data_IF_536211759368
#
_entry.id   IF_536211759368
#
_cell.length_a   1.000
_cell.length_b   1.000
_cell.length_c   1.000
_cell.angle_alpha   90.00
_cell.angle_beta   90.00
_cell.angle_gamma   90.00
#
_symmetry.space_group_name_H-M   'P 1'
#
loop_
_entity.id
_entity.type
_entity.pdbx_description
1 polymer ?
#
# COMPACT_ATOMS: atom_id res chain seq x y z
N UNK A 1 -10.88 7.32 -58.24
CA UNK A 1 -9.96 6.45 -59.43
C UNK A 1 -8.71 7.39 -59.26
N UNK A 2 -7.88 7.02 -58.19
CA UNK A 2 -7.18 7.19 -57.92
C UNK A 2 -5.82 6.50 -56.91
N UNK A 3 -5.35 5.70 -57.83
CA UNK A 3 -4.19 4.70 -57.20
C UNK A 3 -2.63 5.65 -56.62
N UNK A 4 -2.42 4.93 -55.41
CA UNK A 4 -1.01 5.69 -54.73
C UNK A 4 0.51 5.16 -55.86
N UNK A 5 1.07 6.31 -55.95
CA UNK A 5 2.65 5.85 -56.48
C UNK A 5 3.20 5.25 -55.26
N UNK A 6 3.83 3.97 -55.29
CA UNK A 6 5.30 3.14 -54.47
C UNK A 6 6.26 4.20 -54.75
N UNK A 7 6.71 4.42 -53.55
CA UNK A 7 8.09 4.96 -54.05
C UNK A 7 9.41 3.78 -53.04
N UNK A 8 10.50 3.12 -53.88
CA UNK A 8 10.93 2.16 -53.24
C UNK A 8 12.63 3.08 -52.67
N UNK A 9 12.56 2.58 -51.59
CA UNK A 9 14.01 3.30 -50.85
C UNK A 9 15.03 2.16 -50.93
N UNK A 10 15.82 2.17 -51.26
CA UNK A 10 17.43 1.21 -51.11
C UNK A 10 18.10 1.33 -49.39
N UNK A 11 18.18 0.59 -49.43
CA UNK A 11 19.09 -0.31 -48.14
C UNK A 11 20.28 0.37 -48.13
N UNK A 12 21.27 0.74 -47.44
CA UNK A 12 22.52 1.20 -47.75
C UNK A 12 22.76 0.29 -46.06
N UNK A 13 23.64 -0.47 -45.97
CA UNK A 13 23.91 -1.04 -44.95
C UNK A 13 25.87 -0.33 -44.58
N UNK A 14 26.16 0.23 -43.22
CA UNK A 14 27.14 0.41 -43.21
C UNK A 14 27.98 -0.93 -42.32
N UNK A 15 29.21 -1.09 -42.52
CA UNK A 15 30.71 -1.95 -42.13
C UNK A 15 31.21 -1.53 -40.81
N UNK A 16 31.01 -2.76 -40.33
CA UNK A 16 31.69 -2.53 -38.80
C UNK A 16 32.95 -2.53 -38.84
N UNK A 17 33.79 -1.71 -38.05
CA UNK A 17 35.49 -1.35 -37.76
C UNK A 17 35.72 -2.87 -36.98
N UNK A 18 36.70 -3.57 -37.26
CA UNK A 18 37.50 -4.49 -36.74
C UNK A 18 38.45 -4.09 -35.83
N UNK A 19 38.36 -4.95 -34.64
CA UNK A 19 38.96 -4.82 -33.35
C UNK A 19 39.91 -5.12 -33.06
N UNK A 20 41.65 -4.70 -33.19
CA UNK A 20 42.93 -4.86 -33.31
C UNK A 20 42.96 -5.25 -31.47
N UNK A 21 43.99 -6.59 -31.47
CA UNK A 21 43.85 -7.66 -30.22
C UNK A 21 45.16 -6.78 -30.05
N UNK A 22 45.72 -6.64 -28.45
CA UNK A 22 46.65 -6.43 -27.95
C UNK A 22 47.47 -7.52 -27.30
N UNK A 23 48.88 -7.46 -27.43
CA UNK A 23 49.43 -8.50 -27.08
C UNK A 23 49.53 -8.58 -25.50
N UNK A 24 49.48 -9.74 -24.61
CA UNK A 24 49.34 -9.64 -23.31
C UNK A 24 50.87 -9.51 -22.72
N UNK A 25 51.55 -8.15 -21.88
CA UNK A 25 52.24 -7.87 -20.66
C UNK A 25 52.55 -8.58 -19.53
N UNK A 26 53.33 -9.22 -19.69
CA UNK A 26 53.49 -9.58 -18.26
C UNK A 26 54.55 -8.75 -17.10
N UNK A 27 54.02 -8.38 -15.98
CA UNK A 27 53.84 -7.86 -15.28
C UNK A 27 54.32 -8.23 -14.15
N UNK A 28 54.94 -8.04 -12.66
CA UNK A 28 55.39 -8.66 -11.46
C UNK A 28 54.44 -8.79 -10.28
N UNK A 29 54.28 -10.14 -9.99
CA UNK A 29 53.80 -10.30 -8.43
C UNK A 29 54.02 -9.65 -7.54
N UNK A 30 52.79 -8.98 -7.01
CA UNK A 30 53.23 -8.23 -5.84
C UNK A 30 52.20 -9.04 -4.83
N UNK A 31 53.01 -9.64 -3.68
CA UNK A 31 52.30 -10.28 -2.69
C UNK A 31 52.01 -8.84 -1.31
N UNK A 32 51.11 -8.98 -1.57
CA UNK A 32 50.37 -7.81 -0.65
C UNK A 32 49.38 -8.62 0.72
N UNK A 33 49.40 -7.97 1.94
CA UNK A 33 48.95 -8.69 3.30
C UNK A 33 46.98 -9.12 3.07
N UNK A 34 47.44 -10.31 3.21
CA UNK A 34 45.70 -10.81 3.23
C UNK A 34 44.56 -9.87 3.88
N UNK A 35 43.62 -9.16 2.95
CA UNK A 35 42.98 -8.63 3.76
C UNK A 35 41.98 -9.52 4.26
N UNK A 36 41.55 -9.19 6.08
CA UNK A 36 40.20 -10.43 6.26
C UNK A 36 39.00 -9.31 5.42
N UNK A 37 38.36 -10.17 4.62
CA UNK A 37 37.83 -10.07 4.19
C UNK A 37 36.00 -10.24 5.33
N UNK A 38 35.53 -9.17 5.42
CA UNK A 38 34.43 -9.28 6.01
C UNK A 38 33.43 -9.89 5.47
N UNK A 39 32.78 -11.04 5.48
CA UNK A 39 31.65 -11.59 5.03
C UNK A 39 30.74 -10.99 5.02
N UNK A 40 30.20 -10.48 4.01
CA UNK A 40 28.73 -9.92 3.37
C UNK A 40 27.60 -10.63 4.13
N UNK A 41 27.21 -10.45 5.16
CA UNK A 41 26.18 -11.17 5.88
C UNK A 41 25.44 -11.66 4.91
N UNK A 42 24.72 -12.87 4.89
CA UNK A 42 24.35 -13.68 3.79
C UNK A 42 23.24 -13.09 3.52
N UNK A 43 22.70 -12.56 2.01
CA UNK A 43 21.05 -11.99 1.97
C UNK A 43 20.38 -12.79 2.08
N UNK A 44 18.96 -12.00 1.89
CA UNK A 44 17.58 -12.61 2.40
C UNK A 44 17.79 -14.13 1.07
N UNK A 45 16.78 -15.15 1.87
CA UNK A 45 16.69 -16.75 0.62
C UNK A 45 15.49 -16.05 -0.23
N UNK A 46 15.50 -16.08 -0.87
CA UNK A 46 14.43 -15.97 -2.26
C UNK A 46 14.26 -17.21 -2.85
N UNK A 47 12.93 -16.94 -3.20
CA UNK A 47 12.44 -18.36 -4.04
C UNK A 47 11.15 -17.63 -5.15
N UNK A 48 11.05 -18.67 -6.00
CA UNK A 48 10.23 -18.36 -6.86
C UNK A 48 8.48 -18.76 -6.97
N UNK A 49 7.58 -17.75 -6.93
CA UNK A 49 6.07 -18.64 -6.49
C UNK A 49 5.88 -18.56 -8.01
N UNK A 50 5.75 -17.76 -8.96
CA UNK A 50 4.91 -17.35 -10.21
C UNK A 50 5.39 -16.65 -10.76
N UNK A 51 5.05 -16.33 -12.29
CA UNK A 51 5.46 -15.19 -13.74
C UNK A 51 3.93 -14.36 -13.18
N UNK A 52 4.29 -13.37 -13.07
CA UNK A 52 2.80 -12.27 -12.73
C UNK A 52 2.73 -11.16 -13.65
N UNK A 53 1.82 -10.00 -13.72
CA UNK A 53 1.31 -9.31 -14.22
C UNK A 53 2.34 -8.23 -14.03
N UNK A 54 2.66 -7.62 -15.53
CA UNK A 54 3.87 -6.88 -14.77
C UNK A 54 3.68 -5.03 -16.02
N UNK A 55 2.45 -4.85 -16.09
CA UNK A 55 2.21 -3.65 -17.27
C UNK A 55 1.65 -2.66 -16.15
N UNK A 56 1.30 -2.87 -15.03
CA UNK A 56 1.07 -1.88 -13.75
C UNK A 56 1.39 -2.76 -13.01
N UNK A 57 1.93 -1.47 -11.36
CA UNK A 57 1.58 -1.94 -10.50
C UNK A 57 -0.10 -2.12 -9.59
N UNK A 58 -0.44 -3.41 -8.77
CA UNK A 58 -1.23 -3.62 -8.47
C UNK A 58 -1.06 -4.22 -6.99
N UNK A 59 -1.44 -4.07 -5.53
CA UNK A 59 -1.11 -4.28 -4.79
C UNK A 59 -1.26 -5.67 -4.35
N UNK A 60 -0.53 -6.89 -4.31
CA UNK A 60 -0.79 -8.37 -4.58
C UNK A 60 -1.31 -8.27 -2.56
N UNK A 61 -1.45 -9.49 -1.99
CA UNK A 61 -1.71 -9.98 -0.83
C UNK A 61 -0.81 -11.11 -0.19
N UNK A 62 -0.20 -11.06 0.88
CA UNK A 62 0.04 -12.00 1.81
C UNK A 62 0.07 -12.37 3.24
N UNK A 63 -0.10 -13.51 3.64
CA UNK A 63 -1.18 -13.89 5.11
C UNK A 63 -0.16 -14.81 4.99
N UNK A 64 0.91 -14.64 6.57
CA UNK A 64 1.86 -15.77 7.12
C UNK A 64 0.84 -16.26 8.54
N UNK A 65 0.20 -17.08 8.76
CA UNK A 65 -0.07 -18.01 9.61
C UNK A 65 1.34 -18.57 10.85
N UNK A 66 1.06 -19.67 11.87
CA UNK A 66 1.86 -20.42 12.16
C UNK A 66 2.34 -21.58 11.50
N UNK A 67 1.36 -22.39 10.39
CA UNK A 67 1.74 -23.14 9.82
C UNK A 67 1.86 -23.30 8.15
N UNK A 68 1.50 -22.20 7.67
CA UNK A 68 1.02 -21.90 6.56
C UNK A 68 1.69 -20.40 5.79
N UNK A 69 1.82 -19.96 4.65
CA UNK A 69 2.28 -18.85 3.79
C UNK A 69 1.18 -18.87 2.68
N UNK A 70 -0.23 -17.93 2.51
CA UNK A 70 -0.83 -17.64 1.18
C UNK A 70 -0.40 -16.10 0.95
N UNK A 71 -0.76 -16.94 -0.42
CA UNK A 71 -0.29 -15.09 -1.73
C UNK A 71 -1.69 -15.44 -2.32
N UNK A 72 -2.07 -14.24 -2.65
CA UNK A 72 -2.85 -13.62 -3.82
C UNK A 72 -2.08 -12.76 -5.04
N UNK A 73 -2.07 -12.50 -5.86
CA UNK A 73 -2.10 -12.04 -7.02
C UNK A 73 -2.23 -12.06 -8.48
N UNK A 74 -1.99 -11.23 -9.17
CA UNK A 74 -2.63 -11.81 -10.98
C UNK A 74 -1.39 -12.30 -11.50
N UNK A 75 -1.44 -12.83 -12.10
CA UNK A 75 -0.71 -13.86 -12.98
C UNK A 75 -0.74 -13.42 -14.31
N UNK A 76 0.42 -14.21 -14.90
CA UNK A 76 0.83 -13.87 -16.35
C UNK A 76 -0.12 -13.01 -17.10
N UNK A 77 -1.37 -13.86 -17.41
CA UNK A 77 -2.57 -13.31 -17.54
C UNK A 77 -3.60 -12.60 -16.97
N UNK A 78 -3.11 -12.08 -16.51
CA UNK A 78 -4.29 -11.07 -15.07
C UNK A 78 -5.26 -11.24 -14.57
N UNK A 79 -5.23 -12.86 -14.37
CA UNK A 79 -6.39 -13.55 -13.59
C UNK A 79 -5.61 -13.47 -12.03
N UNK A 80 -6.89 -13.72 -11.60
CA UNK A 80 -6.56 -13.30 -9.84
C UNK A 80 -6.29 -15.00 -9.48
N UNK A 81 -5.44 -14.96 -8.73
CA UNK A 81 -4.93 -16.28 -8.67
C UNK A 81 -4.69 -16.65 -7.13
N UNK A 82 -4.75 -17.50 -5.92
CA UNK A 82 -4.82 -17.55 -4.73
C UNK A 82 -3.36 -18.95 -4.46
N UNK A 83 -2.32 -19.00 -4.18
CA UNK A 83 -1.30 -19.91 -3.40
C UNK A 83 -0.99 -19.73 -2.31
N UNK A 84 -0.96 -21.30 -1.95
CA UNK A 84 -0.74 -21.45 -0.65
C UNK A 84 0.07 -22.83 -0.29
N UNK A 85 1.07 -23.03 0.48
CA UNK A 85 1.61 -24.04 1.44
C UNK A 85 2.30 -23.66 2.81
N UNK A 86 2.40 -25.30 3.51
CA UNK A 86 2.60 -25.45 5.02
C UNK A 86 4.14 -24.60 4.59
N UNK A 87 4.45 -24.02 6.04
CA UNK A 87 5.89 -23.49 6.22
C UNK A 87 6.68 -24.37 6.17
N UNK A 88 7.96 -24.54 5.95
CA UNK A 88 8.73 -25.37 5.39
C UNK A 88 9.18 -26.39 4.39
N UNK A 89 7.98 -26.04 3.63
CA UNK A 89 7.91 -26.82 2.42
C UNK A 89 7.81 -26.10 1.27
N UNK A 90 7.92 -26.18 -0.21
CA UNK A 90 8.52 -25.79 -1.29
C UNK A 90 7.25 -26.02 -2.31
N UNK A 91 6.32 -26.35 -2.35
CA UNK A 91 5.43 -27.14 -3.04
C UNK A 91 4.31 -25.78 -2.91
N UNK A 92 3.80 -25.52 -4.06
CA UNK A 92 2.97 -24.55 -3.44
C UNK A 92 1.95 -25.43 -4.27
N UNK A 93 0.34 -24.50 -3.41
CA UNK A 93 -0.84 -25.45 -4.29
C UNK A 93 -1.44 -23.85 -4.99
N UNK A 94 -2.02 -23.95 -6.12
CA UNK A 94 -2.66 -22.99 -7.06
C UNK A 94 -4.30 -23.03 -7.03
N UNK A 95 -4.87 -21.94 -7.16
CA UNK A 95 -5.95 -21.71 -7.44
C UNK A 95 -6.28 -20.71 -8.21
N UNK A 96 -6.90 -20.99 -9.25
CA UNK A 96 -6.96 -19.64 -10.19
C UNK A 96 -8.92 -19.17 -10.38
N UNK A 97 -8.76 -17.77 -9.75
CA UNK A 97 -10.32 -17.59 -9.67
C UNK A 97 -10.70 -17.09 -11.12
N UNK A 98 -12.45 -16.80 -10.98
CA UNK A 98 -12.78 -16.14 -12.22
C UNK A 98 -12.77 -14.31 -12.16
N UNK A 99 -12.20 -13.79 -12.47
CA UNK A 99 -11.45 -12.74 -12.17
C UNK A 99 -10.21 -12.05 -12.58
N UNK A 100 -10.35 -11.29 -13.33
CA UNK A 100 -9.11 -10.54 -14.05
C UNK A 100 -9.02 -9.07 -14.12
N UNK A 101 -7.58 -8.68 -13.66
CA UNK A 101 -6.86 -7.49 -13.16
C UNK A 101 -7.28 -6.52 -14.79
N UNK A 102 -7.77 -5.17 -14.65
CA UNK A 102 -7.94 -4.36 -15.27
C UNK A 102 -6.61 -3.67 -15.69
N UNK A 103 -7.00 -2.28 -16.34
CA UNK A 103 -5.72 -1.19 -16.29
C UNK A 103 -5.70 -0.49 -14.53
N UNK A 104 -6.34 -0.49 -13.97
CA UNK A 104 -6.47 0.14 -12.51
C UNK A 104 -5.63 -0.04 -11.51
N UNK A 105 -4.73 0.44 -11.23
CA UNK A 105 -4.06 0.31 -10.01
C UNK A 105 -4.55 -0.10 -8.79
N UNK A 106 -5.73 0.77 -8.66
CA UNK A 106 -6.59 0.54 -7.07
C UNK A 106 -7.07 -0.58 -7.10
N UNK A 107 -7.12 -1.59 -8.08
CA UNK A 107 -7.85 -3.22 -7.79
C UNK A 107 -6.91 -3.96 -7.07
N UNK A 108 -6.37 -3.80 -6.24
CA UNK A 108 -5.45 -4.30 -5.50
C UNK A 108 -6.38 -5.55 -4.54
N UNK A 109 -5.63 -6.67 -4.15
CA UNK A 109 -6.07 -8.09 -3.45
C UNK A 109 -6.45 -7.70 -1.97
N UNK A 110 -7.04 -7.66 -1.32
CA UNK A 110 -7.50 -7.73 0.12
C UNK A 110 -7.76 -9.38 0.75
N UNK A 111 -7.27 -9.97 1.45
CA UNK A 111 -7.18 -11.12 2.17
C UNK A 111 -6.91 -11.20 3.60
N UNK A 112 -7.77 -12.10 4.16
CA UNK A 112 -7.61 -12.74 5.43
C UNK A 112 -8.55 -13.93 5.94
N UNK A 113 -7.58 -14.60 7.13
CA UNK A 113 -8.13 -15.81 7.26
C UNK A 113 -9.48 -15.29 9.13
N UNK A 114 -10.18 -16.19 8.74
CA UNK A 114 -11.82 -16.08 9.76
C UNK A 114 -10.95 -16.90 10.98
N UNK A 115 -11.73 -17.28 12.20
CA UNK A 115 -11.25 -17.63 13.27
C UNK A 115 -11.59 -19.37 12.70
N UNK A 116 -12.43 -19.62 12.00
CA UNK A 116 -12.46 -21.43 11.58
C UNK A 116 -11.20 -21.80 10.96
N UNK A 117 -10.49 -20.80 10.37
CA UNK A 117 -9.14 -20.60 9.44
C UNK A 117 -9.78 -20.81 7.49
N UNK A 118 -10.88 -20.19 7.78
CA UNK A 118 -11.49 -20.13 6.00
C UNK A 118 -10.92 -18.97 5.70
N UNK A 119 -10.17 -18.98 4.43
CA UNK A 119 -9.70 -17.69 3.76
C UNK A 119 -10.81 -16.93 2.90
N UNK A 120 -10.83 -15.37 2.99
CA UNK A 120 -11.80 -14.58 2.52
C UNK A 120 -10.70 -13.77 1.52
N UNK A 121 -10.92 -13.86 0.14
CA UNK A 121 -10.39 -13.01 -1.23
C UNK A 121 -10.91 -12.25 -1.38
N UNK A 122 -10.72 -10.65 -1.59
CA UNK A 122 -11.89 -9.87 -2.52
C UNK A 122 -10.62 -9.08 -3.36
N UNK A 123 -11.12 -8.60 -4.30
CA UNK A 123 -9.89 -7.77 -5.50
C UNK A 123 -10.65 -7.14 -6.66
N UNK A 124 -10.13 -6.64 -7.22
CA UNK A 124 -10.61 -5.91 -8.63
C UNK A 124 -12.08 -4.87 -8.28
N UNK A 125 -11.92 -4.02 -7.15
CA UNK A 125 -12.98 -3.22 -7.29
C UNK A 125 -12.65 -1.57 -6.99
N UNK A 126 -13.08 -1.01 -7.85
CA UNK A 126 -12.65 0.87 -7.57
C UNK A 126 -14.41 1.34 -8.74
N UNK A 127 -14.90 1.08 -7.97
CA UNK A 127 -16.39 1.23 -7.77
C UNK A 127 -16.74 0.54 -8.95
N UNK A 128 -17.00 -0.54 -8.66
CA UNK A 128 -17.13 -1.80 -9.32
C UNK A 128 -17.93 -2.74 -8.34
N UNK A 129 -19.04 -3.93 -8.78
CA UNK A 129 -19.79 -4.67 -7.98
C UNK A 129 -18.45 -5.33 -7.15
N UNK A 130 -19.31 -5.78 -6.32
CA UNK A 130 -18.38 -6.98 -4.76
C UNK A 130 -17.14 -8.10 -5.69
N UNK A 131 -16.58 -8.32 -5.94
CA UNK A 131 -15.70 -9.45 -6.20
C UNK A 131 -15.23 -10.00 -5.06
N UNK A 132 -15.44 -10.93 -4.23
CA UNK A 132 -15.74 -11.70 -3.17
C UNK A 132 -15.67 -13.69 -2.94
N UNK A 133 -14.28 -14.18 -2.62
CA UNK A 133 -14.71 -15.52 -2.55
C UNK A 133 -14.05 -15.95 -1.10
N UNK A 134 -14.63 -17.24 -0.83
CA UNK A 134 -14.20 -17.84 0.50
C UNK A 134 -14.24 -19.16 0.20
N UNK A 135 -13.28 -19.91 0.82
CA UNK A 135 -13.28 -21.32 1.00
C UNK A 135 -13.85 -21.87 2.13
N UNK A 136 -14.50 -23.05 1.39
CA UNK A 136 -15.54 -24.11 1.79
C UNK A 136 -14.94 -25.16 2.98
N UNK A 137 -13.77 -25.18 2.82
CA UNK A 137 -13.00 -26.03 3.76
C UNK A 137 -11.40 -24.84 4.11
N UNK A 138 -11.13 -25.11 5.60
CA UNK A 138 -10.72 -24.14 6.15
C UNK A 138 -8.40 -24.63 5.56
N UNK A 139 -8.11 -23.18 5.21
CA UNK A 139 -6.95 -23.91 4.71
C UNK A 139 -6.30 -24.39 3.44
N UNK A 140 -7.86 -24.77 2.70
CA UNK A 140 -7.36 -25.60 0.98
C UNK A 140 -8.20 -24.55 0.22
N UNK A 141 -6.82 -23.66 -0.26
CA UNK A 141 -7.01 -22.71 -1.27
C UNK A 141 -7.73 -23.52 -2.61
N UNK A 142 -7.90 -24.16 -3.30
CA UNK A 142 -8.93 -24.65 -3.89
C UNK A 142 -10.38 -24.91 -3.62
N UNK A 143 -10.63 -24.55 -2.72
CA UNK A 143 -12.22 -24.23 -2.20
C UNK A 143 -12.68 -23.25 -2.13
N UNK A 144 -12.20 -22.01 -2.82
CA UNK A 144 -12.20 -20.90 -3.03
C UNK A 144 -13.56 -20.96 -3.79
N UNK A 145 -14.50 -20.32 -3.31
CA UNK A 145 -16.02 -20.14 -4.24
C UNK A 145 -16.85 -18.94 -3.79
N UNK A 146 -16.69 -18.41 -5.36
CA UNK A 146 -17.55 -17.28 -5.51
C UNK A 146 -18.67 -16.92 -4.97
N UNK A 147 -18.81 -15.97 -4.00
CA UNK A 147 -19.79 -15.20 -3.13
C UNK A 147 -20.51 -14.12 -3.83
N UNK A 148 -21.64 -14.36 -4.47
CA UNK A 148 -22.66 -13.19 -4.92
C UNK A 148 -22.86 -11.95 -4.07
N UNK A 149 -23.23 -12.09 -3.18
CA UNK A 149 -23.46 -10.73 -2.24
C UNK A 149 -22.98 -11.23 -0.68
N UNK A 150 -22.63 -10.07 0.02
CA UNK A 150 -21.85 -10.31 1.52
C UNK A 150 -22.77 -9.80 2.01
N UNK A 151 -23.98 -9.29 2.15
CA UNK A 151 -24.47 -8.30 2.79
C UNK A 151 -26.08 -8.11 1.83
N UNK A 152 -25.96 -7.48 1.41
CA UNK A 152 -26.84 -6.83 0.67
C UNK A 152 -26.43 -6.39 -0.54
N UNK A 153 -27.21 -6.45 -1.98
CA UNK A 153 -26.82 -5.67 -3.39
C UNK A 153 -26.85 -4.14 -3.50
N UNK A 154 -27.71 -3.42 -2.75
CA UNK A 154 -27.70 -2.03 -2.41
C UNK A 154 -26.60 -1.44 -2.35
N UNK A 155 -25.50 -1.99 -1.33
CA UNK A 155 -24.19 -1.43 -0.76
C UNK A 155 -23.28 -1.85 -1.48
N UNK A 156 -23.80 -3.06 -2.08
CA UNK A 156 -22.06 -3.72 -3.13
C UNK A 156 -22.18 -3.63 -4.33
N UNK A 157 -22.95 -2.65 -5.23
CA UNK A 157 -22.84 -2.32 -6.32
C UNK A 157 -21.49 -1.26 -7.07
N UNK A 158 -21.14 -0.39 -6.19
CA UNK A 158 -19.92 0.25 -6.34
C UNK A 158 -19.23 0.19 -5.22
N UNK A 159 -18.04 -0.32 -4.82
CA UNK A 159 -17.53 -0.76 -4.08
C UNK A 159 -16.03 -0.28 -4.45
N UNK A 160 -15.07 0.30 -3.35
CA UNK A 160 -14.06 0.32 -3.40
C UNK A 160 -13.00 0.32 -2.06
N UNK A 161 -11.77 0.40 -2.56
CA UNK A 161 -10.95 0.20 -1.20
C UNK A 161 -11.31 -1.26 0.31
N UNK A 162 -11.36 -1.99 -0.36
CA UNK A 162 -11.62 -3.61 0.49
C UNK A 162 -10.43 -3.50 1.58
N UNK A 163 -10.73 -3.85 2.88
CA UNK A 163 -9.98 -4.05 3.80
C UNK A 163 -10.55 -5.41 4.47
N UNK A 164 -9.93 -6.33 4.95
CA UNK A 164 -10.44 -7.20 5.92
C UNK A 164 -9.16 -7.15 7.19
N UNK A 165 -9.94 -6.82 8.50
CA UNK A 165 -9.42 -7.07 9.55
C UNK A 165 -9.84 -7.51 10.99
N UNK A 166 -9.39 -7.99 12.17
CA UNK A 166 -9.86 -8.37 13.33
C UNK A 166 -9.86 -7.35 14.03
N UNK A 167 -11.23 -7.62 14.59
CA UNK A 167 -11.80 -6.85 15.70
C UNK A 167 -11.21 -6.91 17.18
N UNK A 168 -11.29 -6.68 18.14
CA UNK A 168 -10.66 -6.51 19.88
C UNK A 168 -11.75 -8.28 20.04
N UNK A 169 -12.74 -8.80 19.53
CA UNK A 169 -12.90 -10.53 19.98
C UNK A 169 -12.45 -11.01 18.85
N UNK A 170 -11.40 -10.80 17.92
CA UNK A 170 -10.69 -11.88 16.94
C UNK A 170 -12.07 -12.25 15.46
N UNK A 171 -13.02 -11.41 15.72
CA UNK A 171 -14.08 -11.12 14.52
C UNK A 171 -13.22 -10.59 13.24
N UNK A 172 -13.53 -11.56 12.24
CA UNK A 172 -13.61 -10.36 10.55
C UNK A 172 -14.66 -9.56 10.43
N UNK A 173 -14.07 -8.19 9.75
CA UNK A 173 -14.41 -7.47 9.74
C UNK A 173 -13.81 -7.20 8.49
N UNK A 174 -14.78 -6.75 7.27
CA UNK A 174 -14.67 -6.31 6.25
C UNK A 174 -15.21 -4.52 6.19
N UNK A 175 -13.92 -3.87 5.58
CA UNK A 175 -14.82 -2.35 5.36
C UNK A 175 -14.36 -2.28 3.78
N UNK A 176 -14.95 -1.31 3.15
CA UNK A 176 -14.99 -0.64 1.82
C UNK A 176 -15.66 0.73 1.69
N UNK A 177 -15.53 1.42 0.65
CA UNK A 177 -16.05 2.65 0.37
C UNK A 177 -17.43 2.34 -0.46
N UNK A 178 -18.70 2.18 0.10
CA UNK A 178 -19.96 2.35 -1.07
C UNK A 178 -19.43 3.70 -1.75
N UNK A 179 -19.29 3.72 -3.16
CA UNK A 179 -20.01 4.90 -4.36
C UNK A 179 -18.52 5.15 -4.85
N UNK A 180 -18.46 6.65 -5.48
CA UNK A 180 -17.60 6.91 -6.28
C UNK A 180 -16.32 8.26 -5.71
N UNK A 181 -15.54 8.21 -6.66
CA UNK A 181 -14.81 9.24 -6.36
C UNK A 181 -15.28 10.74 -5.69
N UNK A 182 -15.14 11.29 -5.03
CA UNK A 182 -15.70 12.48 -4.14
C UNK A 182 -17.10 12.29 -3.70
N UNK A 183 -17.69 10.90 -3.90
CA UNK A 183 -19.10 11.01 -2.86
C UNK A 183 -19.05 9.48 -3.17
N UNK A 184 -18.88 9.27 -1.86
CA UNK A 184 -19.09 7.72 -1.07
C UNK A 184 -19.08 7.62 0.47
N UNK A 185 -19.91 6.17 1.12
CA UNK A 185 -19.26 6.34 2.44
C UNK A 185 -18.78 4.95 3.00
N UNK A 186 -18.37 5.02 4.11
CA UNK A 186 -17.35 3.83 4.37
C UNK A 186 -18.22 3.31 5.01
N UNK A 187 -18.02 1.66 4.66
CA UNK A 187 -19.36 0.65 5.34
C UNK A 187 -18.22 -0.54 5.50
N UNK A 188 -19.01 -1.10 7.18
CA UNK A 188 -18.17 -1.79 8.23
C UNK A 188 -19.05 -3.28 7.94
N UNK A 189 -18.86 -4.31 7.92
CA UNK A 189 -19.54 -5.99 7.67
C UNK A 189 -19.03 -6.77 8.85
N UNK A 190 -19.12 -7.10 9.92
CA UNK A 190 -18.97 -8.18 10.65
C UNK A 190 -19.30 -10.21 10.54
N UNK A 191 -18.22 -10.84 9.90
CA UNK A 191 -18.51 -12.21 10.05
C UNK A 191 -18.96 -12.55 10.92
N UNK A 192 -20.37 -13.74 10.95
CA UNK A 192 -20.67 -14.68 11.73
C UNK A 192 -19.96 -16.17 11.80
N UNK A 193 -18.31 -16.60 11.97
CA UNK A 193 -18.24 -17.71 11.56
C UNK A 193 -19.38 -19.22 12.14
N UNK A 194 -19.96 -18.64 13.12
CA UNK A 194 -21.32 -19.96 13.40
C UNK A 194 -22.12 -20.08 12.25
N UNK A 195 -22.48 -19.00 11.65
CA UNK A 195 -23.27 -18.74 11.22
C UNK A 195 -23.03 -18.58 9.55
N UNK A 196 -21.76 -18.93 9.45
CA UNK A 196 -21.17 -18.31 8.00
C UNK A 196 -21.49 -17.23 7.15
N UNK A 197 -22.52 -16.33 7.50
CA UNK A 197 -22.42 -14.99 6.87
C UNK A 197 -22.07 -13.62 7.55
N UNK A 198 -22.05 -12.50 6.75
CA UNK A 198 -21.90 -11.21 6.82
C UNK A 198 -23.56 -10.49 7.10
N UNK A 199 -23.03 -9.54 8.35
CA UNK A 199 -23.92 -8.39 8.49
C UNK A 199 -23.19 -7.25 8.80
N UNK A 200 -23.95 -6.11 8.27
CA UNK A 200 -23.53 -4.99 9.27
C UNK A 200 -22.57 -4.95 10.47
N UNK A 201 -22.15 -4.37 10.40
CA UNK A 201 -21.35 -3.70 11.76
C UNK A 201 -22.07 -2.69 12.30
N UNK A 202 -22.17 -1.62 11.69
CA UNK A 202 -22.97 -0.82 11.48
C UNK A 202 -24.23 -0.45 11.19
N UNK A 203 -24.94 0.39 11.88
CA UNK A 203 -25.90 0.46 11.16
C UNK A 203 -26.45 1.45 10.03
N UNK A 204 -25.38 2.44 10.20
CA UNK A 204 -24.99 3.95 9.51
C UNK A 204 -23.64 3.85 8.90
N UNK A 205 -22.97 4.43 7.70
CA UNK A 205 -22.43 4.61 7.36
C UNK A 205 -20.85 5.58 8.59
N UNK A 206 -19.49 4.99 8.52
CA UNK A 206 -18.79 5.16 9.80
C UNK A 206 -18.98 7.22 8.76
N UNK A 207 -18.65 7.44 8.29
CA UNK A 207 -19.07 8.70 7.32
C UNK A 207 -19.85 9.01 6.63
N UNK A 208 -20.32 10.45 6.76
CA UNK A 208 -20.87 10.93 5.39
C UNK A 208 -20.41 11.63 4.64
N UNK A 209 -20.65 12.42 3.69
CA UNK A 209 -19.78 13.15 2.68
C UNK A 209 -20.76 14.24 2.53
N UNK A 210 -22.40 14.11 2.77
CA UNK A 210 -23.44 15.11 2.55
C UNK A 210 -23.81 14.72 0.96
N UNK A 211 -23.38 13.78 -0.01
CA UNK A 211 -23.36 14.18 -1.20
C UNK A 211 -22.23 14.95 -1.96
N UNK A 212 -21.47 15.79 -1.10
CA UNK A 212 -20.67 17.00 -1.64
C UNK A 212 -19.43 16.07 -1.80
N UNK A 213 -18.74 15.19 -0.88
CA UNK A 213 -17.28 15.18 -0.70
C UNK A 213 -17.11 13.36 -0.75
N UNK A 214 -16.12 13.04 -0.15
CA UNK A 214 -15.66 11.29 0.68
C UNK A 214 -14.71 11.82 1.34
N UNK A 215 -14.55 10.79 2.04
CA UNK A 215 -13.87 10.68 3.50
C UNK A 215 -13.02 9.54 2.76
N UNK A 216 -11.01 9.52 2.78
CA UNK A 216 -10.32 8.75 2.43
C UNK A 216 -9.70 8.37 3.23
N UNK A 217 -9.54 7.41 3.86
CA UNK A 217 -8.91 6.52 4.93
C UNK A 217 -7.75 5.59 4.90
N UNK A 218 -7.09 5.88 6.11
CA UNK A 218 -6.19 5.22 6.67
C UNK A 218 -6.49 4.64 7.99
N UNK A 219 -6.32 2.83 7.88
CA UNK A 219 -6.56 2.27 9.11
C UNK A 219 -7.88 1.57 8.63
N UNK A 220 -8.59 1.37 9.73
CA UNK A 220 -7.85 0.78 11.07
C UNK A 220 -6.59 0.52 11.37
N UNK A 221 -6.01 1.04 12.40
CA UNK A 221 -4.74 0.26 12.59
C UNK A 221 -4.99 -0.08 14.49
N UNK A 222 -4.95 -1.30 15.16
CA UNK A 222 -4.50 -1.48 16.32
C UNK A 222 -3.83 -0.97 16.97
N UNK A 223 -3.98 0.14 17.82
CA UNK A 223 -2.91 0.60 19.06
C UNK A 223 -2.34 -0.36 20.15
N UNK A 224 -0.95 0.10 20.77
CA UNK A 224 -0.76 0.07 21.92
C UNK A 224 -2.07 0.10 22.81
N UNK A 225 -3.09 0.94 23.10
CA UNK A 225 -3.89 1.33 24.06
C UNK A 225 -5.01 0.50 23.76
N UNK A 226 -5.16 -0.31 22.76
CA UNK A 226 -6.32 -1.26 22.38
C UNK A 226 -7.04 -0.68 21.60
N UNK A 227 -6.89 0.70 21.63
CA UNK A 227 -8.11 1.12 20.26
C UNK A 227 -7.73 1.18 18.82
N UNK A 228 -8.40 1.10 17.75
CA UNK A 228 -8.34 0.80 16.53
C UNK A 228 -8.23 2.67 16.47
N UNK A 229 -7.44 3.24 15.58
CA UNK A 229 -7.20 4.40 15.26
C UNK A 229 -7.49 4.36 13.84
N UNK A 230 -8.33 5.74 12.88
CA UNK A 230 -8.15 5.89 11.79
C UNK A 230 -8.05 7.28 11.47
N UNK A 231 -7.60 7.43 10.62
CA UNK A 231 -7.58 8.82 9.95
C UNK A 231 -7.60 9.26 8.45
N UNK A 232 -8.35 10.42 8.29
CA UNK A 232 -8.83 10.24 7.12
C UNK A 232 -8.54 12.04 6.25
N UNK A 233 -8.76 11.75 5.25
CA UNK A 233 -9.09 13.50 4.14
C UNK A 233 -9.75 13.87 3.45
N UNK A 234 -10.94 14.59 3.62
CA UNK A 234 -12.06 14.92 2.92
C UNK A 234 -11.59 15.48 1.53
N UNK A 235 -12.36 14.53 0.46
CA UNK A 235 -12.57 15.03 -1.11
C UNK A 235 -13.63 15.84 -1.76
N UNK A 236 -13.48 16.90 -2.32
CA UNK A 236 -14.80 17.37 -2.19
C UNK A 236 -15.17 17.41 -3.99
N UNK A 237 -14.13 16.41 -4.81
CA UNK A 237 -13.92 16.03 -6.34
C UNK A 237 -13.65 14.80 -6.89
N UNK A 238 -13.80 14.30 -7.57
CA UNK A 238 -12.90 13.44 -8.44
C UNK A 238 -11.34 13.94 -8.58
N UNK A 239 -10.68 15.44 -8.30
CA UNK A 239 -9.61 15.99 -8.47
C UNK A 239 -9.07 15.77 -7.92
N UNK A 240 -8.06 15.17 -7.48
CA UNK A 240 -7.12 15.25 -6.52
C UNK A 240 -6.59 16.65 -5.49
N UNK A 241 -6.20 17.35 -6.60
CA UNK A 241 -6.26 18.65 -5.45
C UNK A 241 -7.15 19.46 -4.22
N UNK A 242 -8.36 18.45 -4.86
CA UNK A 242 -9.64 19.31 -3.78
C UNK A 242 -9.64 18.60 -2.28
N UNK A 243 -8.34 17.48 -2.29
CA UNK A 243 -8.07 17.10 -0.42
C UNK A 243 -7.76 17.82 0.38
N UNK A 244 -8.57 17.98 1.27
CA UNK A 244 -8.14 18.78 2.67
C UNK A 244 -8.64 18.02 3.95
N UNK A 245 -8.52 18.73 4.58
CA UNK A 245 -8.52 18.76 6.30
C UNK A 245 -8.33 17.13 6.92
N UNK A 246 -7.40 17.10 7.77
CA UNK A 246 -6.74 15.91 7.97
C UNK A 246 -7.72 15.61 9.02
N UNK A 247 -8.75 14.73 9.59
CA UNK A 247 -9.18 14.65 10.38
C UNK A 247 -8.96 13.19 11.31
N UNK A 248 -9.39 12.39 12.07
CA UNK A 248 -8.92 11.25 13.30
C UNK A 248 -10.63 10.95 13.65
N UNK A 249 -10.24 9.76 14.64
CA UNK A 249 -11.26 9.17 15.31
C UNK A 249 -10.64 7.83 15.78
N UNK A 250 -10.78 7.18 17.03
CA UNK A 250 -10.78 6.06 17.60
C UNK A 250 -11.69 5.32 17.96
N UNK A 251 -11.41 3.72 18.11
CA UNK A 251 -12.75 3.28 18.58
C UNK A 251 -12.15 1.80 19.31
N UNK A 252 -12.49 1.32 20.22
CA UNK A 252 -12.27 0.00 21.06
C UNK A 252 -12.88 -1.28 20.42
N UNK A 253 -13.88 -1.25 19.67
CA UNK A 253 -14.45 -1.66 19.19
C UNK A 253 -15.45 -1.81 17.73
N UNK A 254 -14.50 -0.82 17.23
CA UNK A 254 -15.48 -0.12 15.89
C UNK A 254 -16.82 0.06 15.69
N UNK A 255 -17.48 0.15 16.90
CA UNK A 255 -18.81 -0.04 16.65
C UNK A 255 -18.70 1.68 16.89
N UNK A 256 -18.39 2.02 18.52
CA UNK A 256 -18.47 3.54 19.78
C UNK A 256 -17.34 4.45 19.15
N UNK A 257 -17.46 5.28 18.40
CA UNK A 257 -15.91 6.15 18.00
C UNK A 257 -16.06 7.38 18.90
N UNK A 258 -15.00 7.62 19.14
CA UNK A 258 -15.07 8.90 20.08
C UNK A 258 -13.32 9.68 18.90
N UNK A 259 -13.13 11.08 19.76
CA UNK A 259 -11.97 11.80 19.14
C UNK A 259 -11.12 11.36 20.12
N UNK A 260 -9.74 12.02 19.69
CA UNK A 260 -8.38 11.96 20.27
C UNK A 260 -8.64 12.36 22.17
N UNK A 261 -9.26 12.72 22.19
CA UNK A 261 -9.70 13.53 23.69
C UNK A 261 -10.83 12.35 24.26
N UNK A 262 -11.41 11.62 24.41
CA UNK A 262 -12.56 10.57 24.56
C UNK A 262 -13.94 11.52 24.25
N UNK A 263 -14.12 12.39 23.37
CA UNK A 263 -15.51 12.95 23.06
C UNK A 263 -16.38 12.19 22.64
N UNK A 264 -17.31 11.40 22.38
CA UNK A 264 -17.78 10.36 21.66
C UNK A 264 -18.33 11.20 20.43
N UNK A 265 -18.65 10.33 19.26
CA UNK A 265 -18.69 10.96 18.15
C UNK A 265 -19.94 10.24 17.14
N UNK A 266 -21.14 10.52 16.83
CA UNK A 266 -22.29 10.74 16.76
C UNK A 266 -22.15 9.78 14.81
N UNK A 267 -22.49 8.82 14.81
CA UNK A 267 -22.85 8.32 13.69
C UNK A 267 -23.59 8.82 12.42
N UNK A 268 -23.45 9.12 11.30
CA UNK A 268 -22.60 8.91 10.62
C UNK A 268 -21.79 10.29 10.59
N UNK A 269 -20.44 10.18 11.02
CA UNK A 269 -19.23 11.51 11.06
C UNK A 269 -19.37 12.57 9.82
N UNK A 270 -19.76 13.34 9.92
CA UNK A 270 -19.68 14.54 8.88
C UNK A 270 -18.35 15.20 8.94
N UNK A 271 -17.99 16.02 7.69
CA UNK A 271 -16.69 17.10 8.09
C UNK A 271 -17.80 18.53 8.84
N UNK A 272 -18.80 18.53 9.57
CA UNK A 272 -19.25 19.57 10.89
C UNK A 272 -18.74 18.74 11.68
N UNK A 273 -18.92 17.26 12.58
CA UNK A 273 -18.58 16.57 13.20
C UNK A 273 -17.62 15.73 13.81
N UNK A 274 -16.40 15.79 12.32
CA UNK A 274 -15.31 15.35 12.56
C UNK A 274 -14.12 15.84 13.60
N UNK A 275 -13.49 15.22 14.45
CA UNK A 275 -12.23 15.90 15.02
C UNK A 275 -10.98 16.20 13.79
N UNK A 276 -11.04 17.39 13.35
CA UNK A 276 -9.49 17.99 12.69
C UNK A 276 -8.52 18.15 13.25
N UNK A 277 -7.81 17.14 12.92
CA UNK A 277 -6.36 17.44 13.21
C UNK A 277 -5.63 18.54 13.07
N UNK A 278 -5.56 18.93 11.63
CA UNK A 278 -5.10 19.66 10.53
C UNK A 278 -6.12 20.09 9.69
N UNK A 279 -6.21 21.74 9.61
CA UNK A 279 -7.61 22.25 8.88
C UNK A 279 -6.38 22.64 7.63
N UNK A 280 -6.03 21.70 6.92
CA UNK A 280 -5.60 22.03 5.38
C UNK A 280 -6.50 22.26 4.08
N UNK A 281 -6.60 23.71 3.31
CA UNK A 281 -7.37 23.90 2.94
C UNK A 281 -7.67 23.21 1.46
N UNK A 282 -8.42 23.24 0.23
CA UNK A 282 -8.37 22.71 -1.19
C UNK A 282 -7.28 23.24 -1.65
N UNK A 283 -6.72 22.45 -2.44
CA UNK A 283 -5.21 22.73 -3.37
C UNK A 283 -3.69 23.20 -2.16
N UNK A 284 -3.94 22.83 -0.85
CA UNK A 284 -3.10 22.96 0.16
C UNK A 284 -2.12 21.98 0.49
N UNK A 285 -1.66 21.55 -0.60
CA UNK A 285 -0.96 20.01 -0.98
C UNK A 285 -1.05 19.29 -0.36
N UNK A 286 -2.39 18.44 -0.11
CA UNK A 286 -2.61 17.29 0.81
C UNK A 286 -3.47 15.95 0.54
N UNK A 287 -2.77 15.10 -0.10
CA UNK A 287 -3.70 13.91 -0.99
C UNK A 287 -4.12 12.66 0.05
N UNK A 288 -4.90 11.89 -0.31
CA UNK A 288 -5.62 11.09 -0.28
C UNK A 288 -4.27 9.77 -0.47
N UNK A 289 -4.34 8.74 0.75
CA UNK A 289 -3.23 7.46 0.85
C UNK A 289 -2.38 7.84 1.11
N UNK A 290 -1.50 9.08 1.28
CA UNK A 290 -0.67 9.43 1.47
C UNK A 290 -0.38 9.68 2.97
N UNK A 291 -1.41 9.83 3.87
CA UNK A 291 -1.49 9.59 5.65
C UNK A 291 -0.87 8.62 6.09
N UNK A 292 0.08 8.03 7.16
CA UNK A 292 -0.09 7.51 7.92
C UNK A 292 0.08 7.34 9.20
N UNK A 293 -0.67 6.56 9.89
CA UNK A 293 -0.32 6.13 11.25
C UNK A 293 0.23 5.54 12.12
N UNK A 294 0.87 6.05 13.15
CA UNK A 294 1.51 4.68 14.19
C UNK A 294 1.95 5.33 15.47
N UNK A 295 2.43 5.20 16.53
CA UNK A 295 2.83 5.58 17.53
C UNK A 295 3.82 6.22 18.07
N UNK A 296 4.06 6.99 19.11
CA UNK A 296 5.01 7.23 19.83
C UNK A 296 5.57 6.25 20.87
N UNK A 297 7.14 5.92 21.33
CA UNK A 297 7.30 5.04 22.46
C UNK A 297 6.54 5.06 23.85
N UNK A 298 5.64 5.92 23.80
CA UNK A 298 4.39 6.52 24.97
C UNK A 298 3.44 5.41 24.50
N UNK A 299 3.01 5.38 23.00
CA UNK A 299 1.88 4.63 22.66
C UNK A 299 0.87 5.49 22.41
N UNK A 300 1.34 7.32 22.34
CA UNK A 300 0.26 8.20 21.72
C UNK A 300 0.05 8.12 20.29
N UNK A 301 -0.73 8.05 19.60
CA UNK A 301 -1.10 8.47 18.40
C UNK A 301 -0.96 9.04 17.75
N UNK A 302 -0.26 8.98 16.56
CA UNK A 302 0.88 9.97 15.74
C UNK A 302 0.43 9.73 14.63
N UNK A 303 0.55 10.82 13.53
CA UNK A 303 -0.04 10.47 11.69
C UNK A 303 1.23 11.35 11.31
N UNK A 304 1.60 10.89 10.01
CA UNK A 304 2.76 11.30 9.23
C UNK A 304 1.76 11.88 8.23
N UNK A 305 1.90 12.89 7.14
CA UNK A 305 1.16 13.71 6.01
C UNK A 305 2.52 14.58 5.90
N UNK A 306 1.67 15.10 4.42
CA UNK A 306 2.28 16.03 3.92
C UNK A 306 1.54 17.27 3.80
N UNK A 307 2.12 18.56 3.49
CA UNK A 307 1.56 19.83 2.76
C UNK A 307 1.98 21.00 2.22
N UNK A 308 1.69 21.89 1.81
CA UNK A 308 2.75 22.98 1.43
C UNK A 308 2.80 23.79 3.13
N UNK A 309 3.86 24.81 3.09
CA UNK A 309 4.38 25.48 3.65
C UNK A 309 3.90 26.87 3.77
N UNK A 310 4.66 27.74 4.23
CA UNK A 310 3.97 29.15 3.62
C UNK A 310 4.52 29.81 2.63
N UNK A 311 5.37 28.75 2.33
CA UNK A 311 6.46 29.36 1.29
C UNK A 311 5.96 28.62 -0.22
N UNK A 312 4.90 27.73 -0.25
CA UNK A 312 3.98 26.99 -0.82
C UNK A 312 5.24 26.17 -1.27
N UNK A 313 6.34 25.34 -0.65
CA UNK A 313 7.37 23.86 -1.01
C UNK A 313 6.26 22.79 -0.15
N UNK A 314 6.46 21.06 -0.59
CA UNK A 314 5.74 19.96 0.12
C UNK A 314 7.02 19.76 1.16
N UNK A 315 6.38 19.68 2.23
CA UNK A 315 7.12 19.51 3.72
C UNK A 315 6.24 17.97 4.51
N UNK A 316 6.69 17.43 4.75
CA UNK A 316 6.58 16.07 5.80
C UNK A 316 6.24 17.05 6.88
N UNK A 317 4.79 16.35 7.56
CA UNK A 317 4.57 16.91 9.22
C UNK A 317 4.27 15.72 9.71
N UNK A 318 4.43 15.93 11.31
CA UNK A 318 3.70 14.81 12.04
C UNK A 318 3.06 15.73 13.20
N UNK A 319 1.36 15.18 13.43
CA UNK A 319 0.72 15.22 14.16
C UNK A 319 1.08 14.25 15.23
N UNK A 320 0.90 14.38 16.48
CA UNK A 320 0.86 13.52 17.23
C UNK A 320 -0.68 14.33 18.85
N UNK A 321 -1.22 13.07 19.04
CA UNK A 321 -1.82 12.98 20.02
C UNK A 321 -1.66 13.84 21.52
N UNK A 322 -2.13 14.78 22.40
CA UNK A 322 -1.52 15.40 23.06
C UNK A 322 -2.87 15.08 24.33
N UNK A 323 -2.90 15.42 25.55
CA UNK A 323 -4.39 15.18 26.40
C UNK A 323 -5.45 16.01 26.10
N UNK A 324 -4.96 17.07 25.52
CA UNK A 324 -6.58 17.86 24.62
C UNK A 324 -6.53 18.83 23.50
N UNK A 325 -4.96 18.22 22.62
CA UNK A 325 -5.21 18.58 21.59
C UNK A 325 -4.33 18.09 20.74
N UNK A 326 -4.04 18.06 18.96
CA UNK A 326 -2.59 17.65 18.79
C UNK A 326 -1.76 18.32 18.69
N UNK A 327 -0.38 18.01 18.57
CA UNK A 327 0.89 18.86 18.30
C UNK A 327 1.37 18.68 16.79
N UNK A 328 1.10 19.69 15.76
CA UNK A 328 2.03 19.36 14.62
C UNK A 328 3.46 19.83 14.18
N UNK A 329 4.32 19.39 14.02
CA UNK A 329 5.58 19.22 13.42
C UNK A 329 5.89 19.14 12.45
N UNK A 330 6.24 20.05 11.81
CA UNK A 330 7.00 20.29 10.53
C UNK A 330 8.30 19.44 10.68
N UNK A 331 8.73 18.28 9.80
CA UNK A 331 9.98 17.03 9.90
C UNK A 331 10.96 18.00 9.00
N UNK A 332 10.72 17.97 7.41
CA UNK A 332 11.60 18.84 6.34
C UNK A 332 11.37 20.22 6.23
N UNK A 333 12.74 20.50 5.47
CA UNK A 333 12.66 22.17 5.70
C UNK A 333 13.32 21.76 3.77
N UNK A 334 12.83 21.39 3.02
CA UNK A 334 13.00 21.34 1.65
C UNK A 334 12.67 22.38 0.94
N UNK A 335 13.94 23.11 0.08
CA UNK A 335 13.22 24.48 -0.42
C UNK A 335 13.10 23.80 -2.23
N UNK A 336 12.14 24.63 -2.42
CA UNK A 336 12.43 24.35 -4.26
C UNK A 336 11.91 23.16 -4.29
N UNK A 337 11.13 21.89 -3.43
CA UNK A 337 10.55 20.81 -3.96
C UNK A 337 9.18 21.05 -3.35
N UNK A 338 8.31 21.34 -4.80
CA UNK A 338 6.64 21.47 -4.61
C UNK A 338 6.02 20.40 -5.48
N UNK A 339 5.28 19.80 -4.69
CA UNK A 339 4.94 18.61 -5.62
C UNK A 339 3.22 19.11 -5.84
N UNK A 340 2.80 19.97 -6.94
CA UNK A 340 1.98 20.40 -7.35
C UNK A 340 0.97 19.25 -8.20
N UNK A 341 0.56 18.53 -7.24
CA UNK A 341 -0.49 17.45 -7.99
C UNK A 341 -2.06 17.78 -8.49
N UNK A 342 -2.39 17.05 -9.68
CA UNK A 342 -3.65 17.85 -10.15
C UNK A 342 -4.17 16.62 -10.99
N UNK A 343 -6.27 16.87 -10.74
CA UNK A 343 -6.50 16.16 -11.45
C UNK A 343 -6.95 14.59 -10.81
N UNK A 344 -7.24 13.53 -12.02
CA UNK A 344 -7.92 12.10 -11.29
C UNK A 344 -6.87 10.86 -11.77
N UNK A 345 -7.86 9.29 -11.41
CA UNK A 345 -6.79 9.00 -11.79
C UNK A 345 -5.87 8.48 -10.88
N UNK A 346 -4.86 7.57 -11.30
CA UNK A 346 -3.45 7.42 -10.32
C UNK A 346 -2.74 8.83 -10.64
N UNK A 347 -2.34 9.37 -10.23
CA UNK A 347 -1.48 10.13 -10.14
C UNK A 347 0.11 9.46 -10.15
N UNK A 348 1.58 10.34 -11.03
CA UNK A 348 2.44 10.39 -10.58
C UNK A 348 2.74 10.78 -9.57
N UNK A 349 3.61 9.89 -8.08
CA UNK A 349 3.44 10.14 -7.04
C UNK A 349 4.97 9.99 -6.92
N UNK A 350 5.69 11.84 -6.47
CA UNK A 350 6.68 11.98 -6.27
C UNK A 350 6.83 11.84 -5.02
N UNK A 351 6.14 11.82 -3.82
CA UNK A 351 6.46 11.55 -2.31
C UNK A 351 5.39 10.20 -1.80
N UNK A 352 5.82 9.39 -1.00
CA UNK A 352 4.97 8.18 0.20
C UNK A 352 5.85 8.94 1.22
N UNK A 353 4.81 9.04 1.94
CA UNK A 353 5.42 8.66 3.79
C UNK A 353 4.89 7.19 4.27
N UNK A 354 5.27 6.96 5.25
CA UNK A 354 5.89 5.85 5.50
C UNK A 354 5.34 6.46 7.68
N UNK A 355 4.97 5.63 8.09
CA UNK A 355 4.44 5.60 9.59
C UNK A 355 5.83 5.85 10.53
N UNK A 356 5.23 7.15 11.71
CA UNK A 356 5.85 7.30 12.44
C UNK A 356 6.57 5.75 13.22
N UNK A 357 7.80 5.36 13.59
CA UNK A 357 7.59 3.95 14.49
C UNK A 357 8.78 4.59 15.49
N UNK A 358 8.68 3.96 16.43
CA UNK A 358 9.49 4.49 17.50
C UNK A 358 10.57 3.71 17.87
N UNK A 359 11.65 4.40 18.37
CA UNK A 359 13.42 3.79 18.01
C UNK A 359 13.70 3.84 19.86
N UNK A 360 13.62 2.55 20.41
CA UNK A 360 13.96 2.99 21.62
C UNK A 360 13.05 3.41 22.61
N UNK A 361 13.34 4.09 23.35
CA UNK A 361 12.60 4.84 24.58
C UNK A 361 12.31 6.15 23.64
N UNK A 362 13.41 7.20 23.15
CA UNK A 362 13.31 8.36 22.96
C UNK A 362 13.46 9.10 21.83
N UNK A 363 13.21 8.23 20.62
CA UNK A 363 12.87 8.53 19.14
C UNK A 363 12.28 8.11 18.09
N UNK A 364 11.61 9.18 17.28
CA UNK A 364 10.88 8.10 16.58
C UNK A 364 11.42 8.21 14.78
N UNK A 365 11.81 7.56 14.24
CA UNK A 365 11.51 7.09 13.02
C UNK A 365 10.34 7.83 12.19
N UNK A 366 10.70 9.09 11.39
CA UNK A 366 9.77 9.01 10.11
C UNK A 366 10.17 8.80 8.60
N UNK A 367 9.68 7.75 7.93
CA UNK A 367 10.55 7.33 6.30
C UNK A 367 10.19 7.93 5.66
N UNK A 368 10.50 8.63 4.11
CA UNK A 368 9.86 8.82 3.15
C UNK A 368 10.34 8.27 1.89
N UNK A 369 9.72 8.31 0.68
CA UNK A 369 10.39 7.67 -0.29
C UNK A 369 10.00 9.82 -1.02
N UNK A 370 11.03 10.07 -1.71
CA UNK A 370 11.14 11.54 -2.50
C UNK A 370 11.93 11.43 -3.72
N UNK A 371 10.95 11.38 -4.78
CA UNK A 371 11.62 11.33 -6.11
C UNK A 371 12.44 9.84 -6.17
N UNK A 372 11.70 8.94 -5.48
CA UNK A 372 12.57 7.28 -5.52
C UNK A 372 13.14 7.13 -4.74
N UNK A 373 13.62 8.12 -3.95
CA UNK A 373 14.96 8.16 -2.83
C UNK A 373 14.16 8.02 -0.78
N UNK A 374 14.72 6.91 -0.43
CA UNK A 374 14.42 6.70 0.54
C UNK A 374 15.15 7.63 1.89
N UNK A 375 14.40 8.13 2.41
CA UNK A 375 14.82 9.46 3.24
C UNK A 375 14.17 8.70 4.64
N UNK A 376 14.69 8.60 5.93
CA UNK A 376 15.18 8.54 7.25
C UNK A 376 14.94 9.70 8.10
N UNK A 377 13.89 10.30 8.63
CA UNK A 377 14.09 11.55 9.63
C UNK A 377 14.03 11.14 10.80
N UNK A 378 15.15 10.88 11.70
CA UNK A 378 14.93 10.74 13.35
C UNK A 378 14.83 12.16 13.79
N UNK A 379 13.23 11.95 14.57
CA UNK A 379 12.64 12.66 15.66
C UNK A 379 13.12 12.47 17.15
N UNK A 380 13.29 13.55 17.76
CA UNK A 380 13.13 13.34 19.62
C UNK A 380 11.35 13.08 19.82
N UNK A 381 11.85 12.59 20.43
CA UNK A 381 10.07 11.62 21.00
C UNK A 381 9.63 12.89 21.92
N UNK A 382 10.20 13.83 22.77
CA UNK A 382 9.66 14.57 23.63
C UNK A 382 9.18 16.13 22.95
N UNK A 383 10.04 16.28 22.27
CA UNK A 383 9.90 17.72 21.55
C UNK A 383 9.46 17.63 20.31
N UNK A 384 9.49 16.23 19.88
CA UNK A 384 9.24 16.04 18.25
C UNK A 384 10.02 17.03 16.84
N UNK A 385 11.11 17.40 17.84
CA UNK A 385 12.48 18.61 16.81
C UNK A 385 13.22 17.45 16.14
N UNK A 386 13.28 17.28 14.42
CA UNK A 386 14.31 16.47 13.98
C UNK A 386 15.71 16.75 14.76
N UNK A 387 16.22 15.55 15.05
CA UNK A 387 17.87 14.80 15.32
C UNK A 387 18.70 14.84 14.08
N UNK A 388 18.31 14.10 13.18
CA UNK A 388 18.83 13.42 11.94
C UNK A 388 18.06 13.45 10.49
N UNK A 389 18.58 13.50 9.69
CA UNK A 389 18.18 12.68 8.28
C UNK A 389 19.53 12.43 8.05
N UNK A 390 18.87 11.15 7.51
CA UNK A 390 19.97 9.38 6.73
C UNK A 390 19.14 9.69 5.63
N UNK A 391 20.22 8.58 5.16
CA UNK A 391 19.77 7.68 3.49
C UNK A 391 18.54 6.99 4.49
N UNK A 392 16.86 6.74 3.95
CA UNK A 392 16.51 5.20 3.91
C UNK A 392 16.88 4.15 3.98
N UNK A 393 16.33 3.02 3.81
CA UNK A 393 16.57 1.56 3.50
C UNK A 393 15.52 0.76 3.34
N UNK A 394 14.77 0.77 2.58
CA UNK A 394 13.25 0.08 2.21
C UNK A 394 13.65 -1.02 2.00
N UNK A 395 12.57 -1.79 2.17
CA UNK A 395 12.82 -3.48 1.10
C UNK A 395 13.18 -3.69 -0.04
N UNK A 396 12.89 -2.80 -0.59
CA UNK A 396 13.02 -3.26 -2.33
C UNK A 396 14.38 -2.31 -2.37
N UNK A 397 15.65 -1.34 -1.88
CA UNK A 397 15.98 -0.99 -1.95
C UNK A 397 17.23 -2.24 -1.14
N UNK A 398 16.69 -2.83 -0.08
CA UNK A 398 17.98 -4.52 0.37
C UNK A 398 17.79 -5.23 -0.41
N UNK A 399 16.57 -5.18 -1.48
CA UNK A 399 16.91 -6.42 -2.87
C UNK A 399 17.85 -6.02 -3.87
N UNK A 400 17.88 -4.53 -3.75
CA UNK A 400 18.77 -4.04 -4.92
C UNK A 400 19.87 -5.12 -5.22
N UNK A 401 19.78 -5.37 -6.69
CA UNK A 401 21.18 -6.48 -6.78
C UNK A 401 20.55 -7.59 -6.73
N UNK A 402 19.89 -8.22 -5.87
CA UNK A 402 19.51 -9.72 -5.49
C UNK A 402 18.63 -10.21 -6.26
N UNK A 403 17.39 -9.01 -7.28
CA UNK A 403 16.44 -9.41 -8.06
C UNK A 403 16.63 -8.33 -9.08
N UNK A 404 16.80 -9.04 -9.95
CA UNK A 404 17.08 -7.94 -11.21
C UNK A 404 15.48 -7.57 -11.92
N UNK A 405 15.42 -5.98 -11.90
CA UNK A 405 14.59 -5.12 -12.31
C UNK A 405 14.80 -4.42 -13.61
N UNK A 406 14.06 -5.28 -14.34
CA UNK A 406 14.19 -4.89 -15.95
C UNK A 406 13.81 -3.25 -16.26
N UNK A 407 14.01 -2.60 -16.78
CA UNK A 407 14.27 -0.82 -17.44
C UNK A 407 12.78 -0.35 -17.23
N UNK A 408 12.64 0.55 -16.94
CA UNK A 408 11.19 1.01 -16.54
C UNK A 408 10.51 1.15 -15.74
N UNK A 409 10.93 -0.16 -14.75
CA UNK A 409 10.17 -1.09 -13.50
C UNK A 409 10.38 -0.85 -12.55
N UNK A 410 10.01 -0.37 -11.41
CA UNK A 410 10.07 -0.70 -9.81
C UNK A 410 9.67 -1.97 -9.44
N UNK A 411 10.71 -2.26 -8.25
CA UNK A 411 10.68 -3.41 -7.82
C UNK A 411 9.22 -3.11 -6.54
N UNK A 412 8.25 -3.70 -6.42
CA UNK A 412 7.10 -3.81 -5.69
C UNK A 412 7.40 -4.66 -4.54
N UNK A 413 6.80 -4.58 -3.12
CA UNK A 413 7.01 -5.08 -2.30
C UNK A 413 5.61 -5.11 -1.00
N UNK A 414 5.36 -6.55 -0.74
CA UNK A 414 4.06 -6.42 0.13
C UNK A 414 5.15 -6.89 1.36
N UNK A 415 5.63 -6.22 2.79
CA UNK A 415 5.82 -7.81 3.63
C UNK A 415 4.49 -8.18 4.90
N UNK A 416 4.72 -9.16 5.23
CA UNK A 416 3.74 -9.71 6.43
C UNK A 416 3.05 -8.30 7.44
N UNK A 417 2.13 -8.32 7.68
CA UNK A 417 1.63 -7.53 8.56
C UNK A 417 1.73 -8.29 9.58
N UNK A 418 2.16 -9.41 10.21
CA UNK A 418 2.16 -9.89 11.64
C UNK A 418 3.69 -10.14 12.18
N UNK A 419 4.89 -9.17 10.93
CA UNK A 419 6.30 -9.02 11.27
C UNK A 419 7.07 -10.32 11.43
N UNK A 420 6.48 -10.98 10.57
CA UNK A 420 7.54 -12.48 10.41
C UNK A 420 8.73 -12.31 9.08
N UNK A 421 9.09 -10.89 8.97
CA UNK A 421 10.24 -10.81 8.14
C UNK A 421 9.96 -11.35 7.03
N UNK A 422 8.23 -12.32 6.43
CA UNK A 422 8.51 -12.61 5.19
C UNK A 422 7.74 -11.34 4.36
N UNK A 423 8.30 -11.66 3.09
CA UNK A 423 7.46 -10.72 2.14
C UNK A 423 7.83 -10.83 0.66
N UNK A 424 6.67 -10.38 -0.04
CA UNK A 424 6.56 -10.68 -1.40
C UNK A 424 7.55 -9.83 -1.93
N UNK A 425 8.10 -9.57 -3.66
CA UNK A 425 8.54 -9.12 -4.24
C UNK A 425 8.57 -9.47 -5.95
N UNK A 426 8.12 -8.46 -6.52
CA UNK A 426 8.11 -8.24 -7.84
C UNK A 426 8.07 -6.95 -8.69
N UNK A 427 9.06 -6.98 -9.62
CA UNK A 427 8.64 -5.71 -11.00
C UNK A 427 7.58 -5.24 -11.60
N UNK A 428 7.40 -4.53 -11.70
CA UNK A 428 6.16 -3.80 -12.61
C UNK A 428 6.16 -2.23 -13.07
N UNK A 429 5.87 -1.92 -14.31
CA UNK A 429 5.77 -0.65 -14.96
C UNK A 429 4.90 -0.11 -13.63
N UNK A 430 5.13 1.70 -13.25
CA UNK A 430 4.22 2.57 -12.65
C UNK A 430 3.17 2.15 -13.15
N UNK A 431 1.86 2.68 -12.28
CA UNK A 431 0.10 3.63 -12.95
C UNK A 431 0.60 4.10 -13.83
N UNK A 432 -0.03 4.13 -14.69
CA UNK A 432 -0.71 4.83 -16.19
C UNK A 432 -1.73 5.11 -15.93
N UNK A 433 -2.25 6.25 -15.33
CA UNK A 433 -3.16 6.77 -14.73
C UNK A 433 -4.58 6.14 -14.88
N UNK A 434 -4.75 4.74 -14.97
CA UNK A 434 -5.39 3.96 -15.03
C UNK A 434 -6.02 3.53 -16.41
N UNK A 435 -5.35 4.12 -17.17
CA UNK A 435 -5.28 3.33 -18.71
C UNK A 435 -4.37 2.24 -19.21
N UNK A 436 -4.78 1.90 -20.39
CA UNK A 436 -4.25 1.21 -21.45
C UNK A 436 -2.27 1.56 -21.65
N UNK A 437 -1.53 0.70 -21.59
CA UNK A 437 -0.23 1.14 -21.73
C UNK A 437 0.15 0.47 -23.14
N UNK A 438 0.24 1.71 -23.91
CA UNK A 438 0.96 0.97 -25.58
C UNK A 438 1.72 -0.55 -25.55
N UNK A 439 2.69 -0.47 -24.69
CA UNK A 439 3.79 -1.92 -24.81
C UNK A 439 3.16 -2.53 -23.46
N UNK A 440 3.16 -3.67 -23.58
CA UNK A 440 2.78 -4.77 -22.47
C UNK A 440 4.24 -5.44 -22.43
N UNK A 441 5.10 -5.27 -21.26
CA UNK A 441 5.72 -6.19 -21.08
C UNK A 441 6.05 -7.53 -20.65
N UNK A 442 7.13 -8.00 -21.02
CA UNK A 442 7.14 -9.46 -20.58
C UNK A 442 6.53 -9.60 -19.13
N UNK A 443 5.76 -10.90 -18.96
CA UNK A 443 5.54 -11.24 -16.95
C UNK A 443 6.82 -11.49 -16.36
N UNK A 444 6.63 -10.78 -14.98
CA UNK A 444 7.45 -10.80 -14.52
C UNK A 444 7.87 -11.88 -13.39
N UNK A 445 8.79 -12.27 -12.06
CA UNK A 445 8.85 -13.04 -11.18
C UNK A 445 8.31 -12.69 -10.35
N UNK A 446 7.13 -13.11 -9.24
CA UNK A 446 7.14 -12.69 -7.96
C UNK A 446 7.94 -13.96 -7.30
N UNK A 447 8.65 -13.11 -6.56
CA UNK A 447 9.52 -13.94 -5.54
C UNK A 447 8.90 -13.95 -3.81
N UNK A 448 9.26 -15.27 -3.09
CA UNK A 448 9.05 -15.16 -1.58
C UNK A 448 10.28 -14.76 -1.29
N UNK A 449 10.63 -13.47 -0.33
CA UNK A 449 11.89 -13.48 0.42
C UNK A 449 11.34 -13.73 2.41
N UNK A 450 12.44 -14.57 2.55
CA UNK A 450 12.36 -15.40 3.35
C UNK A 450 13.50 -14.20 4.43
N UNK A 451 13.26 -14.21 5.58
CA UNK A 451 14.65 -13.71 6.59
C UNK A 451 15.34 -15.19 6.58
N UNK A 452 16.64 -14.46 6.89
CA UNK A 452 17.69 -15.86 7.14
C UNK A 452 17.26 -16.26 9.19
#
# INVERSE_FOLDING_TARGET
MIRPLLAAALMLTPAAPAVAQRPAGTGPTATGPAGTGVALAPGPQLSAIDRVWSGHSARFALAVTADRITVAYYDANRQLTVASRPRGQAAWVYHKLDSWLGWDSHNYIAMAADSAGQLHVSANMHGDPLVYYRTSVAGDVRTLVRQPVMVETKVEGKMTYPIFLHDGAGRLVYKYRDGSSGNGNEIYNVYDVAAQRWSHLLQVPLTDGEGQRNAYFMGPVLGPDKYFHIAWVWRESPMAETNHDLSYARSRDLMHWESSTGRPLTLPITLKSAEIVDPVPVEGGMINNNTVIGFDPAGRAMITFHKFDAAGNTQIYVARAEAKSWRIAQVSDWRGFRWDFRGGGSLDSRLFVKGPVPVGRDRIRVSVIRDGKSIDFLLDAATLKRVSETPGSLMAERLAGAIAVPAGMTLNTVEDAGGSGIALAWPTLPPHRDLPGEDIPEPTVLRLVMPK
#
